data_IF_367827638187
#
_entry.id   IF_367827638187
#
_cell.length_a   1.000
_cell.length_b   1.000
_cell.length_c   1.000
_cell.angle_alpha   90.00
_cell.angle_beta   90.00
_cell.angle_gamma   90.00
#
_symmetry.space_group_name_H-M   'P 1'
#
loop_
_entity.id
_entity.type
_entity.pdbx_description
1 polymer ?
#
# COMPACT_ATOMS: atom_id res chain seq x y z
N UNK A 1 -0.58 67.39 -56.26
CA UNK A 1 -1.80 68.08 -55.18
C UNK A 1 -1.65 67.71 -54.21
N UNK A 2 -1.84 67.79 -53.05
CA UNK A 2 -1.02 67.67 -51.60
C UNK A 2 -2.09 66.11 -50.92
N UNK A 3 -0.91 66.08 -49.99
CA UNK A 3 -1.78 65.54 -48.20
C UNK A 3 -1.16 64.03 -48.02
N UNK A 4 -0.22 63.95 -46.80
CA UNK A 4 -0.22 63.75 -46.06
C UNK A 4 -0.68 62.71 -44.83
N UNK A 5 -0.64 62.07 -44.36
CA UNK A 5 0.60 62.15 -43.20
C UNK A 5 -0.91 61.11 -41.54
N UNK A 6 -0.18 60.33 -40.91
CA UNK A 6 -0.43 60.18 -39.89
C UNK A 6 -0.30 58.54 -39.23
N UNK A 7 0.60 58.26 -38.57
CA UNK A 7 0.11 57.76 -37.12
C UNK A 7 -0.52 58.14 -35.73
N UNK A 8 -0.97 57.61 -35.28
CA UNK A 8 -0.95 57.34 -33.53
C UNK A 8 -1.47 56.54 -32.94
N UNK A 9 -1.11 56.46 -31.66
CA UNK A 9 -1.60 55.70 -30.51
C UNK A 9 -2.42 54.94 -30.19
N UNK A 10 -2.39 53.76 -28.98
CA UNK A 10 -2.70 53.16 -27.55
C UNK A 10 -3.15 54.35 -26.64
N UNK A 11 -4.22 54.40 -26.08
CA UNK A 11 -4.29 53.43 -24.59
C UNK A 11 -4.69 52.69 -23.64
N UNK A 12 -4.07 52.73 -22.39
CA UNK A 12 -4.16 52.03 -21.46
C UNK A 12 -5.53 52.52 -20.68
N UNK A 13 -6.33 51.50 -20.13
CA UNK A 13 -7.11 51.90 -18.57
C UNK A 13 -7.87 50.91 -18.97
N UNK A 14 -8.90 50.47 -17.73
CA UNK A 14 -8.61 50.50 -16.39
C UNK A 14 -10.22 49.69 -15.57
N UNK A 15 -9.18 48.52 -14.52
CA UNK A 15 -10.47 47.75 -13.47
C UNK A 15 -11.58 48.83 -13.15
N UNK A 16 -12.72 47.91 -13.44
CA UNK A 16 -13.87 47.77 -12.18
C UNK A 16 -14.58 46.62 -12.13
N UNK A 17 -14.92 45.22 -11.60
CA UNK A 17 -15.70 45.16 -10.33
C UNK A 17 -17.63 45.51 -10.88
N UNK A 18 -18.16 44.17 -10.65
CA UNK A 18 -19.81 43.61 -9.86
C UNK A 18 -20.00 42.40 -10.17
N UNK A 19 -19.80 41.47 -8.90
CA UNK A 19 -20.42 41.74 -7.96
C UNK A 19 -21.91 40.55 -8.20
N UNK A 20 -22.29 39.82 -7.35
CA UNK A 20 -23.99 39.11 -7.41
C UNK A 20 -23.48 37.41 -7.91
N UNK A 21 -23.52 36.27 -6.79
CA UNK A 21 -24.28 36.09 -5.48
C UNK A 21 -24.56 34.55 -5.27
N UNK A 22 -24.61 33.88 -4.57
CA UNK A 22 -25.01 33.28 -3.51
C UNK A 22 -23.94 32.32 -3.14
N UNK A 23 -24.14 31.62 -2.00
CA UNK A 23 -23.21 31.17 -1.07
C UNK A 23 -24.65 29.75 -0.40
N UNK A 24 -24.55 29.20 0.57
CA UNK A 24 -23.02 28.73 1.40
C UNK A 24 -23.62 26.93 2.00
N UNK A 25 -22.97 26.54 1.91
CA UNK A 25 -22.87 25.34 3.41
C UNK A 25 -21.67 24.88 3.76
N UNK A 26 -21.41 24.71 4.93
CA UNK A 26 -20.53 24.13 5.79
C UNK A 26 -20.94 23.65 7.52
N UNK A 27 -20.76 22.33 7.43
CA UNK A 27 -20.60 21.83 8.59
C UNK A 27 -19.59 21.38 9.17
N UNK A 28 -19.15 21.33 10.43
CA UNK A 28 -18.66 21.09 11.38
C UNK A 28 -18.95 20.14 12.18
N UNK A 29 -18.49 18.98 12.66
CA UNK A 29 -19.55 18.12 13.65
C UNK A 29 -18.26 17.83 14.32
N UNK A 30 -17.63 18.44 15.38
CA UNK A 30 -17.19 18.08 17.05
C UNK A 30 -17.92 17.95 17.94
N UNK A 31 -18.58 17.27 18.76
CA UNK A 31 -18.56 17.37 20.26
C UNK A 31 -18.68 16.12 21.10
N UNK A 32 -18.10 16.45 21.98
CA UNK A 32 -17.97 15.09 23.26
C UNK A 32 -19.44 15.36 23.77
N UNK A 33 -19.98 14.53 24.88
CA UNK A 33 -20.38 14.99 26.68
C UNK A 33 -20.49 13.63 26.98
N UNK A 34 -20.49 13.67 28.27
CA UNK A 34 -20.79 12.51 29.48
C UNK A 34 -22.28 12.06 29.78
N UNK A 35 -22.19 10.83 30.30
CA UNK A 35 -23.40 10.24 31.40
C UNK A 35 -24.55 10.45 31.70
N UNK A 36 -25.16 9.57 31.58
CA UNK A 36 -25.53 9.09 32.58
C UNK A 36 -26.13 7.35 32.94
N UNK A 37 -25.90 6.42 34.15
CA UNK A 37 -26.48 4.76 34.52
C UNK A 37 -27.56 4.66 34.23
N UNK A 38 -28.69 3.75 34.37
CA UNK A 38 -28.32 2.03 35.01
C UNK A 38 -29.39 1.57 34.75
N UNK A 39 -29.18 -0.01 34.66
CA UNK A 39 -30.06 -0.99 35.11
C UNK A 39 -30.37 -2.13 34.47
N UNK A 40 -29.97 -2.89 33.91
CA UNK A 40 -30.40 -4.45 34.11
C UNK A 40 -30.95 -5.64 33.36
N UNK A 41 -29.88 -6.07 32.67
CA UNK A 41 -30.16 -7.78 32.85
C UNK A 41 -31.51 -8.46 31.76
N UNK A 42 -31.23 -9.25 30.90
CA UNK A 42 -31.70 -9.57 29.82
C UNK A 42 -30.64 -10.96 28.98
N UNK A 43 -29.90 -11.66 29.00
CA UNK A 43 -30.03 -12.91 28.90
C UNK A 43 -29.58 -13.27 27.17
N UNK A 44 -28.29 -13.84 26.85
CA UNK A 44 -27.63 -14.49 25.84
C UNK A 44 -28.36 -15.13 24.71
N UNK A 45 -28.43 -15.02 23.96
CA UNK A 45 -28.68 -16.51 22.72
C UNK A 45 -27.44 -16.25 21.35
N UNK A 46 -26.79 -16.97 22.02
CA UNK A 46 -25.51 -17.16 21.04
C UNK A 46 -26.02 -17.44 19.48
N UNK A 47 -25.57 -16.66 18.66
CA UNK A 47 -25.50 -17.10 17.26
C UNK A 47 -23.97 -16.95 16.97
N UNK A 48 -23.88 -18.85 16.22
CA UNK A 48 -22.02 -18.75 15.88
C UNK A 48 -21.22 -18.04 15.05
N UNK A 49 -20.12 -17.36 14.97
CA UNK A 49 -19.15 -17.12 14.32
C UNK A 49 -19.03 -17.96 12.92
N UNK A 50 -19.15 -18.09 11.49
CA UNK A 50 -19.03 -18.84 10.65
C UNK A 50 -17.13 -18.70 10.87
N UNK A 51 -16.28 -19.32 11.72
CA UNK A 51 -15.17 -19.97 11.45
C UNK A 51 -15.21 -21.45 11.14
N UNK A 52 -14.21 -21.07 10.41
CA UNK A 52 -14.11 -22.70 9.73
C UNK A 52 -12.63 -22.53 10.43
N UNK A 53 -12.29 -23.26 11.27
CA UNK A 53 -10.98 -23.05 12.11
C UNK A 53 -10.50 -24.09 11.14
N UNK A 54 -9.17 -24.15 10.77
CA UNK A 54 -7.74 -24.77 10.14
C UNK A 54 -7.10 -25.07 11.37
N UNK A 55 -7.54 -26.55 11.74
CA UNK A 55 -6.29 -27.09 12.64
C UNK A 55 -4.80 -27.17 11.98
N UNK A 56 -4.32 -26.35 12.35
CA UNK A 56 -2.56 -26.23 11.75
C UNK A 56 -2.08 -25.46 12.90
N UNK A 57 -2.53 -25.06 14.17
CA UNK A 57 -2.24 -24.35 15.07
C UNK A 57 -0.84 -24.95 16.01
N UNK A 58 0.33 -25.64 15.21
CA UNK A 58 1.34 -26.01 15.70
C UNK A 58 2.70 -25.05 15.07
N UNK A 59 2.22 -23.20 15.08
CA UNK A 59 3.83 -22.60 15.14
C UNK A 59 3.42 -21.66 16.28
N UNK A 60 4.01 -22.35 17.27
CA UNK A 60 4.44 -21.32 18.70
C UNK A 60 4.04 -20.01 18.99
N UNK A 61 3.07 -19.65 19.38
CA UNK A 61 3.26 -18.27 20.05
C UNK A 61 4.67 -18.10 20.61
N UNK A 62 5.53 -17.13 20.07
CA UNK A 62 6.35 -16.66 20.28
C UNK A 62 5.60 -15.38 20.32
N UNK A 63 5.15 -15.59 21.70
CA UNK A 63 5.21 -14.14 22.78
C UNK A 63 6.70 -13.87 23.20
N UNK A 64 7.13 -13.41 22.32
CA UNK A 64 8.13 -12.50 22.27
C UNK A 64 8.27 -11.43 23.31
N UNK A 65 8.72 -11.12 24.16
CA UNK A 65 8.43 -10.27 25.57
C UNK A 65 8.07 -8.84 25.04
N UNK A 66 6.82 -8.98 24.80
CA UNK A 66 6.55 -6.77 24.99
C UNK A 66 7.14 -6.02 26.03
N UNK A 67 8.36 -6.02 25.63
CA UNK A 67 9.44 -4.79 26.27
C UNK A 67 9.14 -3.75 24.76
N UNK A 68 8.09 -3.06 25.71
CA UNK A 68 7.58 -1.47 25.41
C UNK A 68 9.17 -0.63 25.29
N UNK A 69 9.96 -1.19 24.76
CA UNK A 69 11.42 -0.28 24.93
C UNK A 69 11.35 0.42 23.48
N UNK A 70 10.62 1.39 23.41
CA UNK A 70 10.77 2.55 22.78
C UNK A 70 12.32 3.20 22.95
N UNK A 71 12.98 3.03 21.53
CA UNK A 71 14.60 3.51 21.75
C UNK A 71 15.07 3.43 23.21
N UNK A 72 15.54 2.33 23.32
CA UNK A 72 17.11 2.46 24.73
C UNK A 72 18.31 3.45 23.01
N UNK A 73 18.27 4.02 23.82
CA UNK A 73 19.56 5.33 23.01
C UNK A 73 20.36 4.14 23.03
N UNK A 74 20.97 3.98 21.44
CA UNK A 74 21.86 3.45 21.31
C UNK A 74 23.09 3.88 22.33
N UNK A 75 24.07 3.41 23.00
CA UNK A 75 24.50 3.65 24.10
C UNK A 75 25.41 5.09 23.61
N UNK A 76 24.85 6.60 24.29
CA UNK A 76 25.49 7.84 23.40
C UNK A 76 26.96 7.31 23.40
N UNK A 77 26.98 7.35 21.73
CA UNK A 77 28.37 7.20 21.84
C UNK A 77 30.01 7.95 22.18
N UNK A 78 30.90 7.63 22.28
CA UNK A 78 31.71 8.69 23.13
C UNK A 78 32.29 9.47 22.38
N UNK A 79 32.12 10.93 22.86
CA UNK A 79 32.51 12.11 22.23
C UNK A 79 33.56 11.77 21.30
N UNK A 80 33.42 11.69 19.88
CA UNK A 80 34.47 10.98 19.32
C UNK A 80 34.72 9.91 18.16
N UNK A 81 33.61 9.40 18.33
CA UNK A 81 33.11 8.37 17.25
C UNK A 81 32.15 9.03 16.14
N UNK A 82 32.72 9.75 15.04
CA UNK A 82 31.87 10.09 13.31
C UNK A 82 31.59 8.64 13.40
N UNK A 83 30.69 8.30 13.21
CA UNK A 83 29.99 7.53 12.83
C UNK A 83 30.19 7.15 11.39
N UNK A 84 31.38 6.28 10.91
CA UNK A 84 32.09 6.10 9.65
C UNK A 84 30.92 5.88 8.72
N UNK A 85 30.29 6.40 7.71
CA UNK A 85 28.97 6.55 6.60
C UNK A 85 29.36 5.02 5.89
N UNK A 86 28.62 4.55 6.62
CA UNK A 86 28.47 3.00 5.65
C UNK A 86 28.31 3.32 4.27
N UNK A 87 29.34 2.76 3.55
CA UNK A 87 29.30 2.72 2.26
C UNK A 87 29.02 1.99 1.43
N UNK A 88 27.41 1.93 0.83
CA UNK A 88 26.69 1.35 0.07
C UNK A 88 27.39 0.60 -0.23
N UNK A 89 27.68 -0.47 -1.51
CA UNK A 89 28.47 -1.02 -2.85
C UNK A 89 27.43 -1.29 -3.79
N UNK A 90 26.37 0.03 -3.67
CA UNK A 90 25.05 0.42 -5.18
C UNK A 90 25.17 1.02 -4.88
N UNK A 91 25.02 1.83 -6.51
CA UNK A 91 24.49 3.01 -6.70
C UNK A 91 23.27 2.99 -7.91
N UNK A 92 22.42 4.09 -8.11
CA UNK A 92 22.19 5.11 -6.63
C UNK A 92 21.54 4.73 -5.91
N UNK A 93 22.18 5.51 -4.92
CA UNK A 93 21.15 5.31 -3.25
C UNK A 93 20.14 6.39 -3.08
N UNK A 94 19.50 5.59 -2.53
CA UNK A 94 17.65 6.40 -2.58
C UNK A 94 17.34 5.78 -0.65
N UNK A 95 16.58 6.90 0.01
CA UNK A 95 17.58 8.42 0.42
C UNK A 95 19.22 8.21 0.15
N UNK A 96 19.51 9.68 0.15
CA UNK A 96 21.12 10.11 -0.48
C UNK A 96 21.75 9.27 0.67
N UNK A 97 22.96 9.41 1.04
CA UNK A 97 23.65 8.81 1.83
C UNK A 97 24.42 9.50 3.05
N UNK A 98 24.52 10.94 2.17
CA UNK A 98 25.24 11.94 3.31
C UNK A 98 23.73 13.17 2.97
N UNK A 99 23.44 13.61 2.05
CA UNK A 99 22.75 14.93 1.97
C UNK A 99 22.27 14.96 0.28
N UNK A 100 21.36 15.28 -0.26
CA UNK A 100 21.01 15.78 -1.47
C UNK A 100 21.33 16.25 -2.00
N UNK A 101 22.63 17.16 -2.20
CA UNK A 101 23.76 17.43 -2.74
C UNK A 101 24.74 15.96 -3.77
N UNK A 102 24.34 14.87 -3.22
CA UNK A 102 25.07 13.96 -3.66
C UNK A 102 24.28 13.53 -4.85
N UNK A 103 22.82 14.37 -5.52
CA UNK A 103 22.31 13.66 -6.69
C UNK A 103 22.20 14.34 -7.78
N UNK A 104 22.45 13.96 -9.16
CA UNK A 104 22.72 14.77 -10.25
C UNK A 104 21.08 15.17 -10.37
N UNK A 105 21.16 15.99 -11.61
CA UNK A 105 20.03 16.59 -12.50
C UNK A 105 18.98 15.42 -12.92
N UNK A 106 20.01 14.30 -13.58
CA UNK A 106 19.63 13.59 -14.14
C UNK A 106 19.28 12.12 -14.06
N UNK A 107 19.14 12.19 -12.38
CA UNK A 107 18.63 11.01 -11.49
C UNK A 107 17.56 10.54 -11.99
N UNK A 108 17.40 9.74 -12.69
CA UNK A 108 16.08 8.65 -12.65
C UNK A 108 15.79 8.12 -11.27
N UNK A 109 15.31 8.78 -10.35
CA UNK A 109 14.34 8.87 -9.06
C UNK A 109 12.85 7.88 -8.90
N UNK A 110 12.64 7.42 -10.09
CA UNK A 110 11.41 7.51 -10.27
C UNK A 110 11.17 5.56 -9.63
N UNK A 111 10.29 5.42 -8.85
CA UNK A 111 9.02 6.20 -8.65
C UNK A 111 8.92 7.67 -7.47
N UNK A 112 9.93 7.62 -6.91
CA UNK A 112 10.13 8.89 -5.57
C UNK A 112 9.94 9.57 -5.82
N UNK A 113 9.38 10.72 -4.76
CA UNK A 113 9.95 12.09 -5.05
C UNK A 113 11.03 12.20 -4.53
N UNK A 114 12.15 12.50 -5.54
CA UNK A 114 12.97 13.36 -4.58
C UNK A 114 13.16 14.56 -3.93
N UNK A 115 12.44 15.21 -3.64
CA UNK A 115 12.85 16.61 -2.56
C UNK A 115 12.43 16.13 -1.03
N UNK A 116 11.32 14.83 -1.27
CA UNK A 116 10.87 14.37 -0.20
C UNK A 116 12.19 13.52 0.38
N UNK A 117 12.68 12.50 -0.62
CA UNK A 117 13.88 11.46 0.15
C UNK A 117 15.40 12.42 -0.13
N UNK A 118 15.41 13.90 -0.62
CA UNK A 118 16.54 14.74 -0.11
C UNK A 118 16.44 15.30 1.29
N UNK A 119 15.64 14.97 2.20
CA UNK A 119 15.28 15.30 3.52
C UNK A 119 15.63 14.60 4.53
N UNK A 120 15.92 13.04 4.49
CA UNK A 120 17.08 12.19 4.99
C UNK A 120 17.85 11.31 4.50
N UNK A 121 18.22 10.84 5.36
CA UNK A 121 19.61 10.05 4.60
C UNK A 121 19.53 8.58 5.21
N UNK A 122 20.37 7.37 4.42
CA UNK A 122 20.59 6.33 4.58
C UNK A 122 20.61 5.60 5.90
N UNK A 123 21.43 6.00 6.74
CA UNK A 123 22.10 5.89 7.49
C UNK A 123 21.10 6.81 8.71
N UNK A 124 20.60 7.72 8.73
CA UNK A 124 19.47 8.47 9.37
C UNK A 124 18.15 8.42 9.68
N UNK A 125 17.90 7.24 8.80
CA UNK A 125 16.53 6.95 8.30
C UNK A 125 15.45 6.10 9.33
N UNK A 126 14.80 7.04 9.70
CA UNK A 126 13.65 6.61 11.02
C UNK A 126 12.65 5.89 10.59
N UNK A 127 11.82 5.01 11.28
CA UNK A 127 11.07 4.26 11.01
C UNK A 127 10.05 5.26 11.08
N UNK A 128 9.71 6.20 11.24
CA UNK A 128 8.58 7.00 10.82
C UNK A 128 8.34 7.72 9.30
N UNK A 129 9.75 8.28 9.27
CA UNK A 129 10.42 8.18 7.71
C UNK A 129 10.19 7.31 6.65
N UNK A 130 10.53 6.27 6.77
CA UNK A 130 10.55 5.01 5.67
C UNK A 130 8.60 4.90 6.28
N UNK A 131 8.11 4.83 7.02
CA UNK A 131 6.45 4.64 7.05
C UNK A 131 5.82 5.82 5.61
N UNK A 132 6.48 6.87 6.24
CA UNK A 132 6.17 8.37 5.12
C UNK A 132 6.09 7.88 4.03
N UNK A 133 7.59 7.80 3.21
CA UNK A 133 7.86 7.58 2.29
C UNK A 133 7.18 6.06 1.47
N UNK A 134 6.96 5.34 2.05
CA UNK A 134 6.32 4.15 1.80
C UNK A 134 4.70 3.81 2.15
N UNK A 135 4.05 3.76 1.01
CA UNK A 135 4.17 2.83 -0.03
C UNK A 135 4.68 4.19 -1.46
N UNK A 136 5.39 3.34 -2.20
CA UNK A 136 5.36 5.05 -3.41
C UNK A 136 4.36 5.42 -3.84
N UNK A 137 4.28 6.32 -4.84
CA UNK A 137 3.09 6.82 -5.63
C UNK A 137 2.06 5.73 -6.06
N UNK A 138 0.63 6.16 -6.12
CA UNK A 138 0.02 5.29 -6.46
C UNK A 138 0.17 4.33 -7.56
N UNK A 139 0.39 5.21 -8.73
CA UNK A 139 0.34 5.04 -10.10
C UNK A 139 1.41 3.19 -10.22
N UNK A 140 2.37 3.48 -9.42
CA UNK A 140 2.99 2.39 -9.41
C UNK A 140 2.95 1.07 -8.71
N UNK A 141 1.92 1.14 -8.12
CA UNK A 141 0.97 -0.24 -7.27
C UNK A 141 -0.35 -0.22 -7.58
N UNK A 142 -0.70 0.56 -8.17
CA UNK A 142 -2.06 0.29 -9.05
C UNK A 142 -2.37 0.63 -10.37
N UNK A 143 -2.73 0.52 -11.43
CA UNK A 143 -3.33 1.30 -12.48
C UNK A 143 -3.97 2.02 -12.04
N UNK A 144 -3.58 3.85 -12.58
CA UNK A 144 -4.97 4.70 -12.40
C UNK A 144 -6.08 4.41 -13.75
N UNK A 145 -7.06 4.17 -12.57
CA UNK A 145 -8.08 3.92 -14.02
C UNK A 145 -8.44 5.23 -14.45
N UNK A 146 -8.12 5.37 -16.03
CA UNK A 146 -8.09 6.63 -16.62
C UNK A 146 -9.43 7.14 -16.93
N UNK A 147 -9.98 6.79 -16.60
CA UNK A 147 -11.99 6.70 -17.44
C UNK A 147 -12.71 7.31 -16.69
N UNK A 148 -12.63 7.62 -14.76
CA UNK A 148 -12.98 8.59 -13.98
C UNK A 148 -14.73 8.05 -13.57
N UNK A 149 -15.55 7.45 -14.65
CA UNK A 149 -16.49 6.94 -14.78
C UNK A 149 -16.31 5.24 -13.76
N UNK A 150 -17.07 5.09 -12.58
CA UNK A 150 -17.07 3.38 -12.19
C UNK A 150 -17.92 2.64 -13.16
N UNK A 151 -17.18 1.48 -13.57
CA UNK A 151 -17.74 1.06 -14.47
C UNK A 151 -19.16 -0.01 -14.16
N UNK A 152 -20.53 -0.15 -15.02
CA UNK A 152 -21.52 -1.33 -14.16
C UNK A 152 -20.91 -1.89 -14.12
N UNK A 153 -21.46 -2.62 -12.62
CA UNK A 153 -21.94 -3.80 -12.42
C UNK A 153 -22.82 -4.82 -12.02
N UNK A 154 -23.15 -5.91 -12.06
CA UNK A 154 -24.26 -6.69 -11.79
C UNK A 154 -24.09 -7.47 -10.48
N UNK A 155 -25.19 -6.17 -9.49
CA UNK A 155 -25.14 -6.37 -8.31
C UNK A 155 -26.07 -7.66 -7.86
N UNK A 156 -26.46 -8.33 -8.71
CA UNK A 156 -27.12 -9.82 -8.20
C UNK A 156 -26.49 -10.54 -8.46
N UNK A 157 -25.07 -10.36 -8.36
CA UNK A 157 -24.04 -11.53 -8.47
C UNK A 157 -23.47 -11.39 -6.83
N UNK A 158 -24.01 -10.08 -5.96
CA UNK A 158 -22.86 -9.79 -4.69
C UNK A 158 -23.93 -10.39 -3.75
N UNK A 159 -24.22 -11.25 -3.15
CA UNK A 159 -25.06 -11.62 -2.60
C UNK A 159 -24.86 -12.63 -1.04
N UNK A 160 -25.27 -12.72 -0.31
CA UNK A 160 -24.28 -13.21 1.15
C UNK A 160 -24.01 -14.94 0.74
N UNK A 161 -24.26 -15.46 0.01
CA UNK A 161 -24.29 -16.76 -0.16
C UNK A 161 -23.08 -17.12 -0.75
N UNK A 162 -22.74 -15.97 -2.05
CA UNK A 162 -21.80 -16.19 -3.04
C UNK A 162 -20.74 -15.32 -2.66
N UNK A 163 -20.45 -14.22 -1.67
CA UNK A 163 -19.42 -13.97 -0.75
C UNK A 163 -18.89 -14.94 0.26
N UNK A 164 -19.88 -15.57 1.18
CA UNK A 164 -19.25 -16.83 1.95
C UNK A 164 -18.77 -18.09 1.01
N UNK A 165 -19.31 -18.36 -0.32
CA UNK A 165 -18.25 -18.80 -1.08
C UNK A 165 -16.88 -18.09 -1.38
N UNK A 166 -17.11 -17.26 -1.92
CA UNK A 166 -15.52 -16.82 -2.47
C UNK A 166 -14.46 -16.77 -1.58
N UNK A 167 -14.98 -16.34 0.30
CA UNK A 167 -14.17 -16.50 0.85
C UNK A 167 -13.59 -18.19 1.73
N UNK A 168 -14.57 -18.66 1.59
CA UNK A 168 -14.55 -20.61 1.85
C UNK A 168 -13.60 -21.17 0.65
N UNK A 169 -13.21 -20.62 -0.55
CA UNK A 169 -12.70 -20.69 -1.47
C UNK A 169 -11.17 -20.01 -1.49
N UNK A 170 -10.66 -19.53 -0.11
CA UNK A 170 -9.22 -18.90 0.20
C UNK A 170 -8.88 -18.09 -0.84
N UNK A 171 -9.13 -17.77 -1.67
CA UNK A 171 -8.24 -17.03 -3.30
C UNK A 171 -7.01 -16.46 -2.57
N UNK A 172 -6.56 -15.97 -1.47
CA UNK A 172 -5.67 -15.72 -1.38
C UNK A 172 -4.65 -16.68 -0.79
N UNK A 173 -4.77 -17.77 -1.28
CA UNK A 173 -3.77 -18.61 -0.91
C UNK A 173 -2.51 -18.44 -1.71
N UNK A 174 -3.11 -17.78 -3.19
CA UNK A 174 -1.73 -17.93 -3.79
C UNK A 174 -0.90 -16.29 -3.30
N UNK A 175 -1.40 -15.65 -3.11
CA UNK A 175 -0.63 -14.97 -2.44
C UNK A 175 0.69 -15.26 -1.45
N UNK A 176 0.65 -16.30 -0.98
CA UNK A 176 1.48 -17.04 0.34
C UNK A 176 2.53 -17.57 -0.67
N UNK A 177 2.76 -17.60 -1.47
CA UNK A 177 4.08 -18.07 -1.83
C UNK A 177 4.61 -16.69 -3.00
N UNK A 178 6.04 -16.72 -2.38
CA UNK A 178 6.85 -15.60 -2.68
C UNK A 178 7.17 -15.58 -3.95
N UNK A 179 7.16 -14.70 -4.71
CA UNK A 179 8.18 -14.56 -6.41
C UNK A 179 9.61 -15.32 -5.88
N UNK A 180 10.20 -15.10 -7.34
CA UNK A 180 11.74 -14.94 -6.61
C UNK A 180 12.21 -13.22 -6.64
N UNK A 181 13.01 -12.77 -5.90
CA UNK A 181 13.21 -10.95 -5.63
C UNK A 181 14.20 -10.72 -6.92
N UNK A 182 13.92 -9.16 -7.34
CA UNK A 182 14.56 -8.93 -8.62
C UNK A 182 15.74 -7.91 -7.86
N UNK A 183 15.73 -7.52 -6.66
CA UNK A 183 16.64 -6.20 -6.12
C UNK A 183 17.99 -7.17 -5.73
N UNK A 184 17.76 -8.60 -4.84
CA UNK A 184 18.57 -8.92 -4.60
C UNK A 184 18.96 -10.84 -4.59
N UNK A 185 19.78 -11.37 -4.31
CA UNK A 185 20.13 -12.82 -4.06
C UNK A 185 19.51 -14.00 -3.56
N UNK A 186 18.27 -14.45 -3.80
CA UNK A 186 17.25 -15.07 -2.73
C UNK A 186 18.15 -15.84 -1.82
N UNK A 187 19.49 -16.07 -1.90
CA UNK A 187 20.40 -17.11 -1.15
C UNK A 187 21.34 -16.57 -0.40
N UNK A 188 21.50 -15.05 -0.32
CA UNK A 188 22.14 -13.80 0.18
C UNK A 188 21.56 -13.76 1.58
N UNK A 189 23.03 -14.34 2.46
CA UNK A 189 22.20 -14.32 3.92
C UNK A 189 21.83 -12.98 4.68
N UNK A 190 22.61 -11.61 3.84
CA UNK A 190 21.65 -10.48 4.09
C UNK A 190 20.47 -10.27 4.37
N UNK A 191 19.35 -10.81 3.39
CA UNK A 191 18.31 -11.07 2.95
C UNK A 191 17.60 -11.72 3.36
N UNK A 192 18.50 -12.80 4.31
CA UNK A 192 17.25 -14.31 4.46
C UNK A 192 16.17 -14.09 5.42
N UNK A 193 17.08 -13.11 6.32
CA UNK A 193 15.70 -12.26 7.96
C UNK A 193 14.71 -11.79 6.95
N UNK A 194 14.58 -10.91 6.13
CA UNK A 194 13.93 -9.99 5.67
C UNK A 194 12.81 -11.17 5.02
N UNK A 195 13.34 -11.78 4.17
CA UNK A 195 12.43 -12.94 3.04
C UNK A 195 11.59 -13.15 3.99
N UNK A 196 12.34 -14.47 5.56
CA UNK A 196 11.70 -14.89 6.27
C UNK A 196 10.11 -13.81 6.85
N UNK A 197 10.99 -13.03 7.68
CA UNK A 197 9.68 -12.35 8.17
C UNK A 197 8.72 -11.64 7.66
N UNK A 198 9.04 -11.31 5.90
CA UNK A 198 8.26 -10.86 5.09
C UNK A 198 7.13 -12.11 5.15
N UNK A 199 8.26 -13.40 4.50
CA UNK A 199 7.14 -15.10 4.64
C UNK A 199 5.51 -15.08 5.34
N UNK A 200 6.50 -14.88 6.62
CA UNK A 200 5.49 -15.38 7.88
C UNK A 200 4.27 -14.10 8.21
N UNK A 201 5.12 -12.67 7.58
CA UNK A 201 3.77 -11.69 7.68
C UNK A 201 2.50 -11.74 6.19
N UNK A 202 2.91 -12.36 5.12
CA UNK A 202 2.30 -12.57 4.11
C UNK A 202 1.28 -14.02 4.35
N UNK A 203 1.66 -14.69 5.13
CA UNK A 203 1.21 -15.92 5.41
C UNK A 203 -0.01 -15.70 6.57
N UNK A 204 0.18 -14.93 7.37
CA UNK A 204 -1.27 -14.29 8.07
C UNK A 204 -1.89 -13.32 7.70
N UNK A 205 -1.57 -12.25 6.71
CA UNK A 205 -2.40 -11.21 6.11
C UNK A 205 -2.39 -11.19 4.73
N UNK A 206 -2.29 -12.33 4.08
CA UNK A 206 -3.03 -12.47 2.63
C UNK A 206 -4.21 -12.41 2.50
N UNK A 207 -5.01 -12.65 3.07
CA UNK A 207 -6.57 -12.26 3.41
C UNK A 207 -7.07 -11.03 3.15
N UNK A 208 -6.32 -10.01 4.00
CA UNK A 208 -6.41 -8.77 3.68
C UNK A 208 -5.58 -8.16 3.19
N UNK A 209 -4.67 -8.51 1.81
CA UNK A 209 -3.94 -7.97 0.66
C UNK A 209 -5.02 -7.90 -0.35
N UNK A 210 -6.00 -9.56 -0.43
CA UNK A 210 -6.62 -9.91 -1.27
C UNK A 210 -7.58 -8.90 -1.35
N UNK A 211 -8.30 -8.70 -0.05
CA UNK A 211 -9.09 -7.92 0.18
C UNK A 211 -8.86 -6.35 0.06
N UNK A 212 -7.89 -5.70 -0.23
CA UNK A 212 -7.42 -4.31 0.11
C UNK A 212 -7.39 -4.45 -1.60
N UNK A 213 -7.05 -5.34 -2.42
CA UNK A 213 -7.09 -5.11 -3.91
C UNK A 213 -8.52 -5.86 -4.50
N UNK A 214 -9.42 -6.41 -3.88
CA UNK A 214 -10.38 -7.20 -4.13
C UNK A 214 -11.44 -6.46 -3.57
N UNK A 215 -11.27 -5.04 -3.81
CA UNK A 215 -12.64 -4.48 -2.91
C UNK A 215 -14.17 -4.68 -3.71
N UNK A 216 -15.25 -5.67 -3.18
CA UNK A 216 -16.36 -5.54 -3.80
C UNK A 216 -17.54 -4.38 -3.04
N UNK A 217 -18.42 -4.05 -4.24
CA UNK A 217 -19.59 -2.79 -3.43
C UNK A 217 -20.23 -3.44 -2.33
N UNK A 218 -19.85 -3.60 -0.98
CA UNK A 218 -20.24 -3.84 -0.26
C UNK A 218 -21.17 -3.16 0.69
N UNK A 219 -20.36 -1.71 0.65
CA UNK A 219 -20.75 -0.78 1.13
C UNK A 219 -22.29 -0.25 1.47
N UNK A 220 -22.94 -0.49 0.37
CA UNK A 220 -24.22 -0.24 -0.35
C UNK A 220 -25.26 -1.21 0.26
N UNK A 221 -24.76 -2.24 0.36
CA UNK A 221 -25.89 -3.36 1.24
C UNK A 221 -26.13 -2.88 2.24
N UNK A 222 -27.70 -3.54 3.00
CA UNK A 222 -28.42 -3.63 4.40
C UNK A 222 -27.69 -5.25 5.30
N UNK A 223 -27.54 -6.27 4.87
CA UNK A 223 -27.47 -7.19 5.24
C UNK A 223 -26.37 -6.96 6.19
N UNK A 224 -26.57 -7.73 7.40
CA UNK A 224 -26.16 -7.25 8.35
C UNK A 224 -24.86 -8.91 8.46
N UNK A 225 -24.64 -9.35 7.66
CA UNK A 225 -23.15 -9.77 7.38
C UNK A 225 -22.57 -8.94 6.41
N UNK A 226 -23.15 -8.18 5.65
CA UNK A 226 -22.08 -7.12 5.04
C UNK A 226 -21.38 -6.28 5.70
N UNK A 227 -22.13 -5.42 6.97
CA UNK A 227 -21.71 -4.49 7.26
C UNK A 227 -20.60 -5.29 8.25
N UNK A 228 -21.28 -6.29 9.18
CA UNK A 228 -20.16 -7.04 9.83
C UNK A 228 -18.64 -7.03 9.04
N UNK A 229 -18.80 -7.99 7.95
CA UNK A 229 -17.44 -7.80 7.23
C UNK A 229 -16.62 -6.71 6.82
N UNK A 230 -17.51 -5.85 6.27
CA UNK A 230 -16.69 -4.26 6.01
C UNK A 230 -15.52 -3.91 7.41
N UNK A 231 -16.38 -3.95 8.41
CA UNK A 231 -15.84 -3.74 9.81
C UNK A 231 -14.38 -4.23 10.10
N UNK A 232 -14.97 -6.30 9.88
CA UNK A 232 -13.75 -6.74 9.66
C UNK A 232 -12.63 -6.78 8.95
N UNK A 233 -12.88 -6.35 7.91
CA UNK A 233 -11.90 -5.92 6.71
C UNK A 233 -10.76 -4.65 6.96
N UNK A 234 -11.48 -3.89 7.86
CA UNK A 234 -11.73 -2.91 7.97
C UNK A 234 -10.06 -3.03 8.97
N UNK A 235 -10.52 -3.76 10.29
CA UNK A 235 -10.14 -4.15 11.19
C UNK A 235 -8.47 -4.86 10.59
N UNK A 236 -9.09 -5.92 10.42
CA UNK A 236 -7.57 -6.39 9.55
C UNK A 236 -6.42 -5.82 8.87
N UNK A 237 -7.21 -4.98 8.42
CA UNK A 237 -6.37 -3.91 7.09
C UNK A 237 -5.52 -3.23 8.21
N UNK A 238 -6.17 -2.42 9.59
CA UNK A 238 -5.15 -1.77 10.54
C UNK A 238 -4.36 -2.41 10.97
N UNK A 239 -4.49 -3.74 11.68
CA UNK A 239 -3.31 -4.62 12.20
C UNK A 239 -2.61 -5.48 11.35
N UNK A 240 -2.48 -5.23 10.06
CA UNK A 240 -1.85 -5.81 9.27
C UNK A 240 -0.87 -4.74 8.82
N UNK A 241 -1.20 -3.60 8.52
CA UNK A 241 -0.23 -2.29 8.63
C UNK A 241 0.70 -2.57 9.73
N UNK A 242 -0.35 -2.37 10.67
CA UNK A 242 1.09 -2.29 12.15
C UNK A 242 1.80 -3.21 12.33
N UNK A 243 1.36 -4.38 11.76
CA UNK A 243 2.38 -5.68 11.80
C UNK A 243 3.26 -5.58 10.78
N UNK A 244 3.39 -5.45 10.01
CA UNK A 244 4.06 -5.02 8.64
C UNK A 244 5.05 -4.02 9.27
N UNK A 245 4.78 -2.60 9.40
CA UNK A 245 5.66 -1.97 10.18
C UNK A 245 6.33 -2.69 11.36
N UNK A 246 6.32 -3.40 12.17
CA UNK A 246 6.54 -3.42 13.39
C UNK A 246 7.59 -4.35 13.57
N UNK A 247 7.62 -4.96 11.97
CA UNK A 247 8.51 -6.47 11.27
C UNK A 247 9.18 -6.12 10.30
N UNK A 248 8.79 -6.05 8.98
CA UNK A 248 8.76 -5.80 7.49
C UNK A 248 10.19 -4.51 7.88
N UNK A 249 9.13 -3.89 7.90
CA UNK A 249 9.98 -1.91 8.24
C UNK A 249 11.53 -2.14 8.82
N UNK A 250 10.98 -2.45 9.79
CA UNK A 250 12.43 -2.80 10.96
C UNK A 250 13.06 -3.35 10.44
N UNK A 251 13.48 -4.21 9.79
CA UNK A 251 14.38 -5.14 8.90
C UNK A 251 15.09 -4.20 8.20
N UNK A 252 14.10 -3.63 7.16
CA UNK A 252 15.16 -3.07 6.45
C UNK A 252 15.39 -1.77 6.31
N UNK A 253 15.15 -0.88 7.60
CA UNK A 253 15.79 -0.01 8.22
C UNK A 253 17.15 -0.45 8.52
N UNK A 254 17.10 -1.56 9.68
CA UNK A 254 18.40 -2.31 9.89
C UNK A 254 19.23 -2.37 8.38
N UNK A 255 19.03 -2.96 7.53
CA UNK A 255 19.61 -3.47 6.28
C UNK A 255 19.92 -2.52 5.68
N UNK A 256 19.42 -1.13 6.05
CA UNK A 256 19.85 -0.05 5.04
C UNK A 256 20.60 0.92 5.82
N UNK A 257 20.76 0.72 7.07
CA UNK A 257 21.91 1.12 8.33
C UNK A 257 23.11 0.73 8.33
N UNK A 258 22.91 -0.68 7.54
CA UNK A 258 24.21 -1.36 7.18
C UNK A 258 24.82 -1.22 5.81
N UNK A 259 24.55 -0.20 5.14
CA UNK A 259 24.53 -0.46 3.73
C UNK A 259 24.36 -1.90 2.65
N UNK A 260 23.32 -2.37 3.09
CA UNK A 260 22.88 -3.62 2.72
C UNK A 260 21.98 -3.44 1.30
N UNK A 261 20.63 -2.39 1.67
CA UNK A 261 20.30 -1.96 0.64
C UNK A 261 19.64 -0.36 0.57
N UNK A 262 18.56 0.02 0.17
CA UNK A 262 17.92 1.24 0.22
C UNK A 262 16.72 0.79 -0.34
N UNK A 263 15.76 1.99 -0.02
CA UNK A 263 14.72 2.23 -0.13
C UNK A 263 14.01 1.69 -1.65
N UNK A 264 14.68 1.43 -2.90
CA UNK A 264 14.21 0.56 -4.06
C UNK A 264 14.19 -1.28 -3.66
N UNK A 265 14.62 -1.42 -2.38
CA UNK A 265 14.14 -2.64 -1.78
C UNK A 265 12.63 -3.11 -1.78
N UNK A 266 11.53 -1.83 -1.45
CA UNK A 266 10.96 -2.23 -1.20
C UNK A 266 9.59 -2.00 -2.32
N UNK A 267 10.23 -1.60 -3.68
CA UNK A 267 9.77 -1.38 -5.19
C UNK A 267 10.34 -3.17 -5.59
N UNK A 268 10.98 -4.34 -5.05
CA UNK A 268 10.65 -5.63 -5.34
C UNK A 268 9.64 -6.39 -5.25
N UNK A 269 9.17 -7.20 -6.59
CA UNK A 269 7.68 -7.53 -6.57
C UNK A 269 7.46 -9.03 -5.58
N UNK A 270 8.49 -8.70 -5.11
CA UNK A 270 7.69 -9.83 -3.49
C UNK A 270 7.54 -8.94 -2.19
N UNK A 271 7.27 -7.78 -2.45
CA UNK A 271 7.01 -6.85 -1.02
C UNK A 271 5.49 -6.70 -1.78
N UNK A 272 4.06 -7.15 -1.77
CA UNK A 272 3.03 -6.83 -2.12
C UNK A 272 2.34 -5.69 -1.25
N UNK A 273 1.95 -4.23 -1.78
CA UNK A 273 1.85 -3.05 -1.26
C UNK A 273 0.60 -2.91 -1.03
N UNK A 274 0.08 -2.49 0.08
CA UNK A 274 -1.47 -2.26 -0.08
C UNK A 274 -1.80 -0.52 -1.02
N UNK A 275 -3.21 -0.65 -1.64
CA UNK A 275 -3.88 -0.06 -2.32
C UNK A 275 -3.81 0.57 -1.54
N UNK A 276 -3.39 2.66 -2.00
CA UNK A 276 -3.70 3.80 -1.35
C UNK A 276 -5.51 3.86 -0.73
N UNK A 277 -5.98 4.46 0.56
CA UNK A 277 -7.30 4.08 0.33
C UNK A 277 -8.50 5.09 -0.36
N UNK A 278 -7.73 6.00 -1.06
CA UNK A 278 -8.53 6.82 -1.96
C UNK A 278 -8.54 6.13 -3.46
N UNK A 279 -7.93 5.06 -3.46
CA UNK A 279 -7.36 4.50 -5.34
C UNK A 279 -7.72 3.72 -5.12
N UNK A 280 -8.31 2.17 -4.35
CA UNK A 280 -8.70 1.09 -4.14
C UNK A 280 -9.82 0.75 -5.25
N UNK A 281 -9.80 0.23 -6.52
CA UNK A 281 -10.64 -0.21 -7.63
C UNK A 281 -11.66 -0.94 -7.48
N UNK A 282 -13.08 -0.56 -6.85
CA UNK A 282 -13.14 -1.64 -6.48
C UNK A 282 -13.62 -2.49 -7.66
N UNK A 283 -13.90 -4.10 -7.28
CA UNK A 283 -14.28 -4.90 -7.90
C UNK A 283 -15.88 -4.98 -8.55
N UNK A 284 -16.09 -5.02 -9.96
CA UNK A 284 -17.16 -4.81 -10.14
C UNK A 284 -17.55 -5.94 -11.47
N UNK A 285 -18.20 -6.81 -10.63
CA UNK A 285 -17.98 -7.62 -11.81
C UNK A 285 -19.49 -8.49 -12.55
N UNK A 286 -19.16 -8.05 -13.74
CA UNK A 286 -20.56 -8.08 -14.59
C UNK A 286 -20.13 -9.96 -15.09
N UNK A 287 -21.48 -10.25 -16.02
CA UNK A 287 -21.90 -11.51 -16.75
C UNK A 287 -23.32 -12.10 -15.80
N UNK A 288 -23.24 -13.30 -16.62
CA UNK A 288 -24.74 -13.96 -16.07
C UNK A 288 -24.77 -14.41 -14.79
N UNK A 289 -25.96 -14.44 -13.90
CA UNK A 289 -26.01 -14.98 -12.90
C UNK A 289 -26.30 -16.67 -13.45
N UNK A 290 -25.89 -17.95 -12.52
CA UNK A 290 -25.98 -18.88 -12.75
C UNK A 290 -27.43 -18.75 -12.54
N UNK A 291 -28.57 -19.54 -13.11
CA UNK A 291 -29.71 -20.32 -12.70
C UNK A 291 -29.35 -21.56 -11.33
N UNK A 292 -28.39 -22.05 -12.17
CA UNK A 292 -28.14 -23.21 -10.30
C UNK A 292 -26.89 -22.71 -9.57
N UNK A 293 -26.92 -21.83 -9.11
CA UNK A 293 -26.64 -20.75 -8.36
C UNK A 293 -25.17 -21.15 -7.71
N UNK A 294 -24.61 -21.65 -8.33
CA UNK A 294 -23.10 -22.13 -7.40
C UNK A 294 -22.03 -21.57 -7.94
N UNK A 295 -21.72 -20.90 -8.87
CA UNK A 295 -20.38 -20.05 -9.54
C UNK A 295 -20.31 -18.93 -10.02
N UNK A 296 -21.33 -18.27 -10.00
CA UNK A 296 -21.32 -16.89 -10.97
C UNK A 296 -20.40 -15.82 -10.37
N UNK A 297 -20.23 -15.79 -9.21
CA UNK A 297 -19.41 -14.55 -8.74
C UNK A 297 -18.07 -15.20 -9.03
N UNK A 298 -17.78 -15.91 -8.23
CA UNK A 298 -16.37 -16.87 -8.44
C UNK A 298 -16.09 -17.04 -10.18
N UNK A 299 -16.47 -17.20 -10.97
CA UNK A 299 -16.55 -16.95 -12.57
C UNK A 299 -16.28 -15.42 -12.74
N UNK A 300 -16.96 -14.57 -12.42
CA UNK A 300 -16.65 -13.58 -12.62
C UNK A 300 -15.64 -12.66 -12.03
N UNK A 301 -15.35 -13.31 -10.55
CA UNK A 301 -14.16 -12.72 -11.02
C UNK A 301 -12.72 -13.24 -11.07
N UNK A 302 -12.57 -14.56 -11.65
CA UNK A 302 -11.80 -14.77 -12.55
C UNK A 302 -11.76 -14.28 -13.80
N UNK A 303 -13.05 -14.09 -14.48
CA UNK A 303 -12.74 -13.12 -15.39
C UNK A 303 -12.31 -11.79 -15.80
N UNK A 304 -12.85 -11.15 -14.22
CA UNK A 304 -11.63 -9.38 -14.08
C UNK A 304 -10.22 -9.48 -13.84
N UNK A 305 -10.04 -10.92 -13.46
CA UNK A 305 -8.67 -11.69 -12.92
C UNK A 305 -7.33 -11.41 -14.47
N UNK A 306 -8.73 -11.57 -15.42
CA UNK A 306 -7.90 -12.15 -16.55
C UNK A 306 -7.55 -10.81 -17.41
N UNK A 307 -8.72 -10.07 -16.85
CA UNK A 307 -9.03 -8.51 -17.84
C UNK A 307 -7.72 -7.94 -17.25
N UNK A 308 -7.93 -7.41 -15.69
CA UNK A 308 -6.84 -6.94 -14.84
C UNK A 308 -5.83 -7.88 -13.99
N UNK A 309 -4.98 -8.09 -14.44
CA UNK A 309 -3.51 -9.13 -14.02
C UNK A 309 -2.87 -8.38 -12.86
N UNK A 310 -3.33 -6.82 -12.87
CA UNK A 310 -2.33 -5.84 -11.72
C UNK A 310 -3.03 -6.45 -10.45
N UNK A 311 -4.21 -6.92 -10.16
CA UNK A 311 -4.80 -6.93 -9.08
C UNK A 311 -4.20 -8.45 -8.52
N UNK A 312 -3.54 -9.41 -8.86
CA UNK A 312 -2.97 -10.04 -8.72
C UNK A 312 -1.88 -10.20 -8.52
N UNK A 313 -1.36 -8.38 -8.16
CA UNK A 313 -0.06 -8.21 -8.16
C UNK A 313 1.38 -8.64 -8.93
N UNK A 314 0.47 -8.44 -10.37
CA UNK A 314 1.56 -9.27 -11.58
C UNK A 314 2.24 -10.64 -10.73
N UNK A 315 2.01 -11.39 -10.16
CA UNK A 315 1.73 -12.62 -10.22
C UNK A 315 1.82 -13.61 -10.84
N UNK A 316 0.81 -13.84 -11.90
CA UNK A 316 0.61 -14.64 -13.38
C UNK A 316 1.25 -13.92 -14.38
N UNK A 317 2.09 -12.29 -14.46
CA UNK A 317 2.46 -12.11 -15.50
C UNK A 317 3.66 -10.92 -14.83
N UNK A 318 4.56 -11.56 -14.01
CA UNK A 318 5.67 -10.85 -13.16
C UNK A 318 6.27 -10.19 -14.11
N UNK A 319 6.41 -10.40 -15.82
CA UNK A 319 7.36 -9.38 -16.65
C UNK A 319 6.50 -8.29 -16.38
N UNK A 320 5.51 -7.71 -16.63
CA UNK A 320 4.69 -6.52 -16.61
C UNK A 320 4.80 -5.92 -15.37
N UNK A 321 5.34 -6.81 -14.37
CA UNK A 321 5.19 -5.62 -12.66
C UNK A 321 6.47 -3.99 -13.34
N UNK A 322 6.03 -3.45 -12.77
CA UNK A 322 6.47 -2.19 -13.14
C UNK A 322 8.09 -1.71 -12.82
N UNK A 323 8.08 -2.73 -11.44
CA UNK A 323 10.13 -3.06 -11.40
C UNK A 323 10.28 -3.52 -12.47
N UNK A 324 9.75 -4.21 -13.15
CA UNK A 324 10.38 -5.09 -13.87
C UNK A 324 10.77 -4.75 -15.63
N UNK A 325 9.84 -3.42 -15.60
CA UNK A 325 9.96 -2.25 -16.96
C UNK A 325 11.30 -2.09 -17.12
N UNK A 326 11.76 -2.16 -18.86
CA UNK A 326 13.04 -1.64 -18.94
C UNK A 326 13.40 -0.25 -18.55
N UNK A 327 12.13 0.98 -18.32
CA UNK A 327 12.82 2.20 -17.73
C UNK A 327 13.43 1.90 -16.18
N UNK A 328 13.29 0.82 -15.79
CA UNK A 328 13.50 0.80 -13.91
C UNK A 328 14.46 -0.19 -13.85
N UNK A 329 15.97 -0.47 -15.01
CA UNK A 329 16.86 -1.44 -14.45
C UNK A 329 17.99 -1.28 -13.58
N UNK A 330 17.83 0.25 -12.79
CA UNK A 330 18.98 0.22 -11.66
C UNK A 330 17.86 -0.83 -10.45
N UNK A 331 16.77 -1.44 -10.29
CA UNK A 331 16.32 -2.16 -9.43
C UNK A 331 16.47 -3.94 -9.77
N UNK A 332 17.28 -4.18 -10.94
CA UNK A 332 17.61 -5.11 -11.30
C UNK A 332 19.12 -6.23 -10.98
N UNK A 333 19.37 -6.86 -9.67
CA UNK A 333 20.61 -7.26 -9.20
C UNK A 333 21.09 -6.04 -8.67
N UNK A 334 20.52 -5.32 -8.03
CA UNK A 334 20.70 -3.73 -7.72
C UNK A 334 21.50 -4.03 -6.27
N UNK A 335 21.09 -4.72 -5.18
CA UNK A 335 21.90 -4.97 -3.83
C UNK A 335 22.47 -6.56 -4.49
N UNK A 336 22.67 -7.14 -5.63
CA UNK A 336 24.02 -8.12 -5.87
C UNK A 336 25.19 -7.68 -5.24
N UNK A 337 26.52 -7.90 -4.08
CA UNK A 337 27.60 -7.84 -4.43
C UNK A 337 28.22 -8.27 -5.75
N UNK A 338 28.77 -7.83 -6.55
CA UNK A 338 29.55 -8.69 -7.42
C UNK A 338 30.78 -8.70 -6.87
N UNK A 339 31.18 -9.88 -7.02
CA UNK A 339 32.94 -10.60 -6.58
C UNK A 339 34.44 -10.38 -7.60
#
# INVERSE_FOLDING_TARGET
MLSTSSAVARPVGRRRSSAAGDSPDGDDDSSSSDDNEDGQAGRAVAASPASGGDEDDTYGVVDGPATDVEDAPAAAAPPGYSLMPIVPFFEPCFPPRIDSAEWDDDLDAQPWDVEELGRVTLGGITLSQLKGLFPPPSFWIHPARSDGRAPSFNCRLVTVENVRRVYESKPWRELRRLPAPLTFAAGDHAFQELVHVYSVHLKKWAQTYWESTHSLPLKSRTDPYFVQLVADISTRRSRARVNFDRSVLKVVRRLMQNGRCDLDVLLDPIFITFPPARQGTKWRPVGPVDPHGDLSLLRALRVLDADEPWRLFYRRVPQEHPAASRDLRRLRDKFVQQL
#
